data_IF_452988480395
#
_entry.id   IF_452988480395
#
_cell.length_a   1.000
_cell.length_b   1.000
_cell.length_c   1.000
_cell.angle_alpha   90.00
_cell.angle_beta   90.00
_cell.angle_gamma   90.00
#
_symmetry.space_group_name_H-M   'P 1'
#
loop_
_entity.id
_entity.type
_entity.pdbx_description
1 polymer ?
#
# COMPACT_ATOMS: atom_id res chain seq x y z
N UNK A 1 31.74 22.23 25.88
CA UNK A 1 31.11 23.10 24.57
C UNK A 1 31.79 22.67 23.58
N UNK A 2 31.91 21.22 23.16
CA UNK A 2 32.09 20.67 21.85
C UNK A 2 30.95 20.10 21.94
N UNK A 3 29.99 19.23 22.15
CA UNK A 3 28.69 18.77 22.14
C UNK A 3 27.37 19.86 21.56
N UNK A 4 27.64 20.92 21.51
CA UNK A 4 26.36 21.78 21.02
C UNK A 4 26.66 21.91 19.63
N UNK A 5 27.89 21.90 19.10
CA UNK A 5 27.92 22.53 17.68
C UNK A 5 27.50 21.25 16.56
N UNK A 6 28.02 20.26 17.59
CA UNK A 6 28.05 18.73 16.34
C UNK A 6 26.60 18.69 16.23
N UNK A 7 25.71 18.73 17.54
CA UNK A 7 23.88 18.52 17.78
C UNK A 7 23.37 19.65 16.08
N UNK A 8 23.65 21.27 16.63
CA UNK A 8 23.31 22.09 15.44
C UNK A 8 23.71 21.83 14.39
N UNK A 9 24.74 21.38 13.81
CA UNK A 9 25.09 20.35 11.99
C UNK A 9 24.31 19.63 12.19
N UNK A 10 24.26 18.33 12.87
CA UNK A 10 23.46 16.89 12.46
C UNK A 10 22.21 17.93 12.56
N UNK A 11 21.42 19.28 13.36
CA UNK A 11 20.43 19.40 13.04
C UNK A 11 20.11 19.87 11.47
N UNK A 12 20.74 21.27 11.12
CA UNK A 12 20.86 21.31 9.83
C UNK A 12 20.76 20.31 8.99
N UNK A 13 21.91 19.43 8.62
CA UNK A 13 22.09 18.32 8.09
C UNK A 13 21.06 17.89 7.60
N UNK A 14 19.77 17.22 8.40
CA UNK A 14 19.17 16.75 8.69
C UNK A 14 17.77 17.39 8.28
N UNK A 15 17.79 18.59 8.04
CA UNK A 15 17.12 19.42 7.56
C UNK A 15 16.97 19.56 5.93
N UNK A 16 18.02 19.83 5.55
CA UNK A 16 18.63 20.05 4.89
C UNK A 16 18.63 18.51 3.46
N UNK A 17 18.33 17.60 4.05
CA UNK A 17 18.70 16.38 3.49
C UNK A 17 17.30 15.38 3.42
N UNK A 18 16.07 16.54 4.35
CA UNK A 18 14.57 16.26 4.32
C UNK A 18 14.18 15.16 5.21
N UNK A 19 15.30 14.60 6.32
CA UNK A 19 15.60 13.38 6.79
C UNK A 19 14.89 14.22 8.12
N UNK A 20 13.37 14.03 7.91
CA UNK A 20 12.77 14.37 9.62
C UNK A 20 12.59 13.22 10.43
N UNK A 21 13.22 12.28 10.14
CA UNK A 21 12.94 11.19 11.41
C UNK A 21 14.47 11.44 12.13
N UNK A 22 15.60 11.61 11.72
CA UNK A 22 17.33 11.53 12.01
C UNK A 22 17.18 13.37 12.46
N UNK A 23 16.37 14.13 11.77
CA UNK A 23 16.00 15.83 12.65
C UNK A 23 15.51 15.88 14.18
N UNK A 24 14.17 15.03 14.29
CA UNK A 24 13.33 14.75 15.27
C UNK A 24 13.99 14.13 16.69
N UNK A 25 15.12 13.00 16.05
CA UNK A 25 15.83 12.24 17.08
C UNK A 25 16.79 12.93 17.65
N UNK A 26 17.64 14.00 16.86
CA UNK A 26 18.84 14.90 17.21
C UNK A 26 18.07 15.96 18.02
N UNK A 27 17.09 16.21 17.33
CA UNK A 27 15.88 17.32 18.56
C UNK A 27 15.82 17.26 20.22
N UNK A 28 15.28 15.70 20.07
CA UNK A 28 14.55 15.40 21.17
C UNK A 28 16.25 15.06 22.21
N UNK A 29 17.21 14.79 21.66
CA UNK A 29 18.66 14.27 21.97
C UNK A 29 19.21 16.02 22.63
N UNK A 30 19.02 16.92 21.95
CA UNK A 30 19.41 18.43 22.64
C UNK A 30 18.09 18.67 23.62
N UNK A 31 17.25 18.19 23.52
CA UNK A 31 16.16 18.35 24.80
C UNK A 31 16.47 17.59 25.73
N UNK A 32 16.84 16.77 25.46
CA UNK A 32 16.88 15.72 26.76
C UNK A 32 18.54 16.35 27.46
N UNK A 33 19.66 16.52 26.60
CA UNK A 33 20.90 17.58 27.29
C UNK A 33 20.67 18.86 28.16
N UNK A 34 19.82 19.41 27.25
CA UNK A 34 19.01 20.61 28.30
C UNK A 34 18.85 20.32 29.51
N UNK A 35 18.36 19.78 29.68
CA UNK A 35 17.51 18.87 30.99
C UNK A 35 18.38 18.73 31.86
N UNK A 36 19.34 17.69 31.33
CA UNK A 36 20.54 17.38 31.85
C UNK A 36 21.64 18.31 32.48
N UNK A 37 21.87 19.49 31.86
CA UNK A 37 22.81 20.85 32.23
C UNK A 37 21.42 21.86 33.33
N UNK A 38 20.44 21.43 33.94
CA UNK A 38 19.64 22.31 34.63
C UNK A 38 18.58 23.23 33.96
N UNK A 39 18.70 23.19 32.39
CA UNK A 39 17.74 24.16 31.56
C UNK A 39 16.58 23.07 31.77
N UNK A 40 15.56 22.77 32.70
CA UNK A 40 14.54 22.44 32.34
C UNK A 40 13.55 23.09 31.67
N UNK A 41 13.24 24.17 31.60
CA UNK A 41 12.28 25.14 30.93
C UNK A 41 12.54 25.24 29.26
N UNK A 42 13.45 25.32 29.14
CA UNK A 42 14.18 25.01 27.48
C UNK A 42 14.02 23.33 27.03
N UNK A 43 14.15 22.57 28.08
CA UNK A 43 13.97 21.14 27.42
C UNK A 43 12.33 20.85 27.59
N UNK A 44 11.75 21.59 28.24
CA UNK A 44 9.90 20.96 28.35
C UNK A 44 9.39 21.99 26.93
N UNK A 45 9.86 23.29 26.68
CA UNK A 45 9.48 24.13 25.45
C UNK A 45 10.14 22.83 24.37
N UNK A 46 11.20 22.93 24.00
CA UNK A 46 11.84 22.24 23.13
C UNK A 46 11.21 20.75 23.03
N UNK A 47 10.77 20.08 23.55
CA UNK A 47 9.56 18.90 23.58
C UNK A 47 8.26 19.41 23.62
N UNK A 48 7.67 19.83 23.90
CA UNK A 48 6.37 20.83 23.43
C UNK A 48 6.43 21.29 21.82
N UNK A 49 7.24 21.85 21.59
CA UNK A 49 7.30 22.35 20.18
C UNK A 49 7.44 20.85 19.24
N UNK A 50 8.64 20.01 19.87
CA UNK A 50 8.75 18.95 18.92
C UNK A 50 7.30 18.23 18.55
N UNK A 51 6.89 18.23 19.56
CA UNK A 51 5.74 17.27 19.99
C UNK A 51 4.34 18.02 18.86
N UNK A 52 4.24 18.84 19.10
CA UNK A 52 3.50 19.88 18.43
C UNK A 52 3.59 20.08 17.00
N UNK A 53 4.94 20.32 16.65
CA UNK A 53 5.16 19.87 15.27
C UNK A 53 5.07 18.57 14.79
N UNK A 54 5.31 17.85 15.18
CA UNK A 54 4.63 16.04 15.09
C UNK A 54 3.30 15.93 14.59
N UNK A 55 2.19 16.46 15.55
CA UNK A 55 0.98 16.57 15.76
C UNK A 55 0.76 17.52 14.73
N UNK A 56 1.07 18.18 14.20
CA UNK A 56 0.40 19.72 13.25
C UNK A 56 0.69 19.10 11.65
N UNK A 57 1.86 18.51 11.50
CA UNK A 57 2.18 17.52 10.33
C UNK A 57 1.26 16.43 10.59
N UNK A 58 1.52 15.74 10.85
CA UNK A 58 0.12 14.37 11.11
C UNK A 58 -1.17 15.15 10.84
N UNK A 59 -2.12 16.36 11.17
CA UNK A 59 -3.14 17.08 11.36
C UNK A 59 -2.93 17.48 9.82
N UNK A 60 -1.53 18.41 9.07
CA UNK A 60 -1.88 18.65 7.87
C UNK A 60 -1.74 17.79 6.91
N UNK A 61 -1.31 16.68 6.75
CA UNK A 61 -1.12 15.85 6.17
C UNK A 61 -2.53 15.35 5.94
N UNK A 62 -3.28 14.98 6.99
CA UNK A 62 -4.61 14.69 7.11
C UNK A 62 -5.62 15.38 6.57
N UNK A 63 -5.74 17.07 6.82
CA UNK A 63 -6.16 18.26 6.45
C UNK A 63 -5.69 18.47 4.79
N UNK A 64 -5.09 17.71 3.97
CA UNK A 64 -4.46 18.11 2.95
C UNK A 64 -4.93 16.94 1.95
N UNK A 65 -5.50 15.51 2.73
CA UNK A 65 -5.74 14.16 1.97
C UNK A 65 -7.14 14.27 2.01
N UNK A 66 -7.99 15.16 2.48
CA UNK A 66 -9.48 14.87 2.45
C UNK A 66 -9.93 15.52 0.71
N UNK A 67 -10.24 14.47 -0.08
CA UNK A 67 -11.15 14.99 -1.20
C UNK A 67 -12.30 15.90 -1.03
N UNK A 68 -11.89 16.97 -1.88
CA UNK A 68 -13.06 17.98 -1.34
C UNK A 68 -14.17 18.32 -2.83
N UNK A 69 -15.12 18.62 -2.89
CA UNK A 69 -15.98 18.47 -4.05
C UNK A 69 -16.61 16.96 -4.59
N UNK A 70 -16.41 16.99 -5.58
CA UNK A 70 -16.69 15.97 -6.42
C UNK A 70 -15.72 14.99 -6.42
N UNK A 71 -14.61 15.10 -6.39
CA UNK A 71 -13.24 14.21 -5.97
C UNK A 71 -14.07 13.64 -4.23
N UNK A 72 -14.69 13.93 -3.84
CA UNK A 72 -15.15 13.04 -2.24
C UNK A 72 -16.01 12.07 -2.67
N UNK A 73 -16.98 12.47 -3.91
CA UNK A 73 -17.77 10.54 -4.36
C UNK A 73 -16.94 9.98 -4.93
N UNK A 74 -15.66 10.39 -5.81
CA UNK A 74 -14.50 9.38 -6.51
C UNK A 74 -13.75 8.66 -5.76
N UNK A 75 -13.54 9.33 -4.99
CA UNK A 75 -11.99 8.75 -3.97
C UNK A 75 -12.09 8.67 -2.94
N UNK A 76 -11.37 7.76 -2.01
CA UNK A 76 -11.69 7.03 -0.60
C UNK A 76 -10.66 7.41 -0.53
N UNK A 77 -10.49 8.60 1.00
CA UNK A 77 -8.59 8.73 1.17
C UNK A 77 -8.58 7.49 2.84
N UNK A 78 -7.36 7.35 2.85
CA UNK A 78 -6.98 6.06 3.87
C UNK A 78 -5.54 6.27 4.81
N UNK A 79 -5.31 6.18 5.75
CA UNK A 79 -3.97 6.28 6.10
C UNK A 79 -3.42 4.74 6.81
N UNK A 80 -3.70 3.83 5.64
CA UNK A 80 -2.94 2.36 6.28
C UNK A 80 -1.71 2.26 7.46
N UNK A 81 -2.07 1.01 8.24
CA UNK A 81 -0.87 1.17 9.09
C UNK A 81 -0.39 0.14 8.99
N UNK A 82 -0.25 -0.66 7.49
CA UNK A 82 0.30 -1.92 7.29
C UNK A 82 1.62 -1.79 6.76
N UNK A 83 2.90 -1.88 7.50
CA UNK A 83 4.25 -2.40 6.58
C UNK A 83 4.14 -3.37 6.56
N UNK A 84 5.64 -3.30 5.68
CA UNK A 84 6.04 -4.02 4.39
C UNK A 84 6.58 -5.56 5.21
N UNK A 85 6.64 -5.58 6.58
CA UNK A 85 6.96 -6.84 6.83
C UNK A 85 5.41 -7.75 7.14
N UNK A 86 4.27 -7.73 7.18
CA UNK A 86 3.27 -7.34 7.01
C UNK A 86 2.68 -8.51 5.79
N UNK A 87 3.66 -8.34 4.75
CA UNK A 87 3.28 -8.51 3.34
C UNK A 87 4.12 -9.46 3.11
N UNK A 88 3.41 -10.71 2.59
CA UNK A 88 4.05 -11.51 2.28
C UNK A 88 4.22 -12.14 0.91
N UNK A 89 5.46 -11.77 0.09
CA UNK A 89 5.77 -11.79 -1.17
C UNK A 89 6.93 -12.87 -1.81
N UNK A 90 7.12 -13.23 -2.72
CA UNK A 90 8.25 -13.65 -2.86
C UNK A 90 9.70 -12.77 -2.85
N UNK A 91 10.68 -13.30 -3.41
CA UNK A 91 11.80 -12.58 -2.94
C UNK A 91 11.79 -11.77 -4.11
N UNK A 92 11.69 -12.00 -5.38
CA UNK A 92 11.86 -11.00 -6.58
C UNK A 92 10.79 -9.65 -6.42
N UNK A 93 9.17 -10.16 -5.97
CA UNK A 93 8.46 -9.00 -5.97
C UNK A 93 8.66 -8.37 -4.53
N UNK A 94 9.48 -9.25 -3.80
CA UNK A 94 9.67 -8.31 -2.89
C UNK A 94 10.75 -7.36 -2.86
N UNK A 95 12.34 -7.46 -3.38
CA UNK A 95 13.33 -6.99 -4.30
C UNK A 95 12.56 -5.41 -4.73
N UNK A 96 11.54 -5.79 -5.79
CA UNK A 96 10.42 -4.62 -6.66
C UNK A 96 9.95 -3.44 -5.66
N UNK A 97 9.30 -4.77 -4.99
CA UNK A 97 8.69 -2.96 -4.32
C UNK A 97 9.45 -2.49 -3.10
N UNK A 98 11.03 -2.98 -3.03
CA UNK A 98 11.71 -2.29 -1.89
C UNK A 98 12.33 -1.41 -2.91
N UNK A 99 12.79 -1.53 -4.34
CA UNK A 99 13.10 -1.06 -5.31
C UNK A 99 12.44 0.78 -5.37
N UNK A 100 11.29 0.14 -5.67
CA UNK A 100 9.89 1.13 -5.93
C UNK A 100 10.36 2.40 -4.52
N UNK A 101 10.04 1.69 -3.38
CA UNK A 101 10.40 2.77 -2.09
C UNK A 101 11.41 3.22 -2.15
N UNK A 102 12.97 2.74 -2.24
CA UNK A 102 14.32 3.34 -2.34
C UNK A 102 13.85 4.59 -3.64
N UNK A 103 13.40 4.01 -4.95
CA UNK A 103 13.32 5.17 -6.14
C UNK A 103 12.45 6.78 -5.66
N UNK A 104 11.32 5.96 -4.82
CA UNK A 104 10.28 7.29 -4.11
C UNK A 104 11.17 8.25 -3.45
N UNK A 105 11.63 7.29 -2.05
CA UNK A 105 12.57 7.95 -0.74
C UNK A 105 13.80 8.85 -1.41
N UNK A 106 14.30 8.73 -2.73
CA UNK A 106 15.70 9.14 -3.05
C UNK A 106 14.94 10.11 -4.59
N UNK A 107 13.69 10.64 -5.07
CA UNK A 107 13.75 11.15 -6.31
C UNK A 107 13.88 12.20 -6.39
N UNK A 108 14.16 12.74 -5.40
CA UNK A 108 15.34 14.17 -5.92
C UNK A 108 16.52 14.16 -6.23
N UNK A 109 17.38 13.06 -5.39
CA UNK A 109 18.12 12.72 -6.50
C UNK A 109 18.50 12.03 -7.93
N UNK A 110 17.10 11.13 -7.71
CA UNK A 110 16.98 10.75 -9.41
C UNK A 110 16.53 11.68 -10.26
N UNK A 111 15.87 12.82 -10.16
CA UNK A 111 15.38 14.03 -10.72
C UNK A 111 17.04 14.61 -10.78
N UNK A 112 17.81 15.10 -9.87
CA UNK A 112 18.86 15.94 -10.12
C UNK A 112 19.72 15.33 -11.40
N UNK A 113 19.76 14.03 -11.39
CA UNK A 113 20.59 13.15 -12.95
C UNK A 113 19.90 13.44 -14.26
N UNK A 114 18.53 13.46 -14.15
CA UNK A 114 18.06 13.54 -15.18
C UNK A 114 16.88 12.24 -15.49
N UNK A 115 16.32 11.45 -14.09
CA UNK A 115 15.95 9.93 -14.29
C UNK A 115 14.55 10.37 -13.11
N UNK A 116 13.35 10.03 -14.25
CA UNK A 116 12.24 10.19 -13.27
C UNK A 116 12.13 8.66 -12.51
N UNK A 117 11.83 8.78 -10.95
CA UNK A 117 11.59 7.32 -10.40
C UNK A 117 10.49 6.80 -10.62
N UNK A 118 10.37 5.64 -10.48
CA UNK A 118 9.00 4.78 -10.34
C UNK A 118 7.52 5.52 -10.08
N UNK A 119 6.74 6.08 -11.10
CA UNK A 119 5.44 6.52 -10.62
C UNK A 119 4.37 5.98 -10.73
N UNK A 120 4.29 5.47 -11.77
CA UNK A 120 3.19 4.44 -12.16
C UNK A 120 3.31 2.56 -12.54
N UNK A 121 2.50 1.90 -11.40
CA UNK A 121 2.53 0.89 -11.20
C UNK A 121 1.80 0.07 -11.42
N UNK A 122 1.53 -1.36 -12.77
CA UNK A 122 0.56 -1.96 -12.69
C UNK A 122 1.10 -3.35 -11.55
N UNK A 123 -0.22 -4.17 -10.76
CA UNK A 123 -0.49 -4.75 -9.95
C UNK A 123 -0.82 -6.01 -10.48
N UNK A 124 -0.64 -6.81 -11.24
CA UNK A 124 -1.15 -8.28 -11.77
C UNK A 124 -1.44 -9.68 -10.95
N UNK A 125 -2.22 -10.38 -11.16
CA UNK A 125 -2.33 -11.86 -10.77
C UNK A 125 -3.84 -12.00 -10.39
N UNK A 126 -3.75 -13.41 -9.97
CA UNK A 126 -5.27 -13.60 -8.80
C UNK A 126 -5.28 -13.03 -7.61
N UNK A 127 -6.75 -13.53 -8.14
CA UNK A 127 -7.30 -12.21 -6.86
C UNK A 127 -7.00 -12.97 -5.46
N UNK A 128 -6.95 -12.02 -4.59
CA UNK A 128 -6.69 -12.05 -2.93
C UNK A 128 -4.62 -12.62 -3.16
N UNK A 129 -4.32 -12.14 -3.59
CA UNK A 129 -2.57 -12.53 -3.59
C UNK A 129 -2.06 -11.26 -3.25
N UNK A 130 -2.90 -9.98 -2.57
CA UNK A 130 -2.00 -9.10 -1.92
C UNK A 130 -1.65 -7.71 -2.49
N UNK A 131 -2.41 -7.69 -4.07
CA UNK A 131 -2.34 -6.80 -4.79
C UNK A 131 -2.66 -5.06 -4.09
N UNK A 132 -3.67 -5.25 -3.64
CA UNK A 132 -4.70 -3.97 -2.90
C UNK A 132 -3.64 -3.76 -1.23
N UNK A 133 -3.07 -4.62 -0.48
CA UNK A 133 -2.48 -4.82 0.20
C UNK A 133 -1.13 -3.96 0.33
N UNK A 134 -0.25 -4.69 -1.38
CA UNK A 134 1.03 -3.60 -1.06
C UNK A 134 0.85 -2.18 -1.68
N UNK A 135 -0.22 -1.61 -2.24
CA UNK A 135 -0.55 -0.30 -2.25
C UNK A 135 -0.89 0.81 -1.05
N UNK A 136 -1.88 -0.03 0.01
CA UNK A 136 -1.53 0.32 1.57
C UNK A 136 -0.08 0.08 2.14
N UNK A 137 0.75 -0.87 1.96
CA UNK A 137 2.02 -1.05 1.94
C UNK A 137 2.87 0.57 1.63
N UNK A 138 3.08 0.89 0.16
CA UNK A 138 3.30 1.55 -0.17
C UNK A 138 2.97 3.16 0.45
N UNK A 139 2.07 3.22 0.59
CA UNK A 139 1.51 4.50 1.25
C UNK A 139 1.67 4.96 2.84
N UNK A 140 2.01 3.82 3.20
CA UNK A 140 2.48 3.46 4.96
C UNK A 140 3.94 3.44 4.89
N UNK A 141 4.33 3.43 4.52
CA UNK A 141 6.04 3.13 3.87
C UNK A 141 6.94 4.40 3.51
N UNK A 142 5.97 5.22 2.83
CA UNK A 142 6.30 6.49 2.34
C UNK A 142 5.43 7.44 3.31
N UNK A 143 4.83 7.08 3.88
CA UNK A 143 4.20 8.33 4.65
C UNK A 143 3.10 9.35 4.30
N UNK A 144 2.55 8.20 2.54
CA UNK A 144 1.64 9.41 2.02
C UNK A 144 0.04 8.76 2.00
N UNK A 145 -0.81 9.61 1.78
CA UNK A 145 -2.28 8.84 1.82
C UNK A 145 -2.35 7.79 0.45
N UNK A 146 -3.55 7.11 1.35
CA UNK A 146 -3.67 6.50 0.11
C UNK A 146 -5.03 6.68 -0.44
N UNK A 147 -5.57 6.87 -1.44
CA UNK A 147 -6.70 7.91 -2.16
C UNK A 147 -7.10 6.65 -2.81
N UNK A 148 -7.92 5.51 -3.00
CA UNK A 148 -8.67 4.36 -3.30
C UNK A 148 -10.05 5.24 -4.54
N UNK A 149 -9.30 4.47 -5.52
CA UNK A 149 -10.08 5.27 -6.57
C UNK A 149 -11.99 4.10 -6.66
N UNK A 150 -13.18 4.55 -6.98
CA UNK A 150 -14.59 4.00 -7.05
C UNK A 150 -14.51 4.32 -8.11
N UNK A 151 -14.18 2.80 -8.83
CA UNK A 151 -14.70 3.07 -10.69
C UNK A 151 -15.86 2.75 -10.33
N UNK A 152 -16.86 2.26 -9.56
CA UNK A 152 -18.51 2.36 -9.64
C UNK A 152 -18.79 3.66 -9.73
N UNK A 153 -18.64 4.74 -9.24
CA UNK A 153 -18.71 5.89 -8.99
C UNK A 153 -18.41 6.70 -10.17
N UNK A 154 -17.47 5.99 -11.01
CA UNK A 154 -16.66 6.70 -12.14
C UNK A 154 -17.43 6.23 -13.35
N UNK A 155 -17.77 5.25 -13.42
CA UNK A 155 -19.03 4.68 -14.40
C UNK A 155 -20.02 5.82 -14.64
N UNK A 156 -20.66 5.93 -15.60
CA UNK A 156 -21.79 6.83 -16.06
C UNK A 156 -22.24 6.41 -17.32
N UNK A 157 -23.86 6.34 -17.23
CA UNK A 157 -24.05 5.92 -18.73
C UNK A 157 -24.23 6.63 -19.67
N UNK A 158 -23.72 8.36 -19.53
CA UNK A 158 -22.48 8.90 -20.10
C UNK A 158 -21.34 9.21 -20.22
N UNK A 159 -20.52 8.89 -21.45
CA UNK A 159 -19.55 8.51 -21.64
C UNK A 159 -18.61 10.02 -21.38
N UNK A 160 -19.28 10.80 -21.83
CA UNK A 160 -18.64 12.44 -21.53
C UNK A 160 -18.32 12.89 -19.86
N UNK A 161 -19.27 12.29 -19.27
CA UNK A 161 -18.86 12.63 -17.77
C UNK A 161 -18.37 11.34 -17.32
N UNK A 162 -18.16 10.15 -17.49
CA UNK A 162 -17.23 9.30 -16.79
C UNK A 162 -15.61 9.58 -17.29
N UNK A 163 -15.27 10.67 -18.72
CA UNK A 163 -13.80 11.32 -18.85
C UNK A 163 -14.05 11.92 -18.31
N UNK A 164 -14.85 13.11 -17.92
CA UNK A 164 -14.67 13.93 -16.93
C UNK A 164 -14.33 14.15 -15.54
N UNK A 165 -15.09 13.16 -15.09
CA UNK A 165 -14.36 12.57 -13.68
C UNK A 165 -13.16 11.79 -13.47
N UNK A 166 -12.69 11.20 -14.73
CA UNK A 166 -11.29 10.60 -14.96
C UNK A 166 -10.44 11.76 -14.35
N UNK A 167 -10.78 12.94 -15.62
CA UNK A 167 -10.19 14.52 -15.77
C UNK A 167 -9.66 14.62 -14.17
N UNK A 168 -10.86 14.95 -13.40
CA UNK A 168 -11.33 15.54 -12.24
C UNK A 168 -9.78 14.60 -11.17
N UNK A 169 -10.05 13.42 -11.42
CA UNK A 169 -9.01 12.17 -10.55
C UNK A 169 -7.68 12.40 -11.43
N UNK A 170 -7.51 12.70 -11.93
CA UNK A 170 -5.57 13.17 -12.62
C UNK A 170 -5.47 14.23 -12.26
N UNK A 171 -6.39 15.13 -12.04
CA UNK A 171 -6.05 16.65 -12.01
C UNK A 171 -5.77 16.93 -10.46
N UNK A 172 -6.21 15.66 -9.55
CA UNK A 172 -5.61 15.54 -7.79
C UNK A 172 -4.86 15.01 -7.75
N UNK A 173 -4.18 13.82 -8.81
CA UNK A 173 -2.78 13.33 -9.07
C UNK A 173 -1.84 14.06 -9.10
N UNK A 174 -1.91 15.36 -10.03
CA UNK A 174 -0.84 16.39 -9.81
C UNK A 174 -0.70 17.30 -8.68
N UNK A 175 -2.01 17.50 -8.16
CA UNK A 175 -2.56 18.65 -7.30
C UNK A 175 -2.00 18.09 -5.78
N UNK A 176 -2.06 16.85 -5.46
CA UNK A 176 -1.88 16.35 -4.15
C UNK A 176 -1.11 15.05 -4.10
N UNK A 177 -0.21 15.25 -3.61
CA UNK A 177 0.77 14.10 -3.43
C UNK A 177 0.21 12.79 -2.68
N UNK A 178 0.30 11.56 -3.25
CA UNK A 178 -0.59 10.53 -2.38
C UNK A 178 -0.51 9.36 -3.38
N UNK A 179 -1.10 8.16 -2.73
CA UNK A 179 -0.53 6.96 -3.65
C UNK A 179 -2.36 6.79 -4.11
N UNK A 180 -2.25 6.74 -5.16
CA UNK A 180 -3.68 6.41 -5.96
C UNK A 180 -3.98 5.14 -6.39
N UNK A 181 -4.72 4.67 -5.97
CA UNK A 181 -5.08 2.74 -6.10
C UNK A 181 -6.55 2.88 -7.10
N UNK A 182 -5.86 2.62 -8.08
CA UNK A 182 -7.24 2.03 -9.14
C UNK A 182 -7.52 0.26 -9.13
N UNK A 183 -7.98 0.05 -8.24
CA UNK A 183 -8.42 -1.55 -7.86
C UNK A 183 -9.06 -2.18 -8.97
N UNK A 184 -9.06 -3.13 -9.89
CA UNK A 184 -9.95 -3.60 -10.31
C UNK A 184 -10.49 -3.35 -11.88
N UNK A 185 -8.68 -2.34 -12.15
CA UNK A 185 -9.00 -1.72 -13.39
C UNK A 185 -9.74 -2.39 -15.08
N UNK A 186 -9.81 -3.83 -14.85
CA UNK A 186 -10.56 -5.11 -15.87
C UNK A 186 -11.95 -4.58 -15.78
N UNK A 187 -12.62 -3.71 -14.53
CA UNK A 187 -14.01 -3.36 -14.90
C UNK A 187 -13.91 -2.11 -16.23
N UNK A 188 -13.22 -2.02 -15.94
CA UNK A 188 -12.72 -0.36 -17.10
C UNK A 188 -12.51 -1.13 -18.81
N UNK A 189 -12.28 -2.58 -18.58
CA UNK A 189 -12.33 -3.06 -20.22
C UNK A 189 -13.84 -3.58 -20.32
N UNK A 190 -14.46 -3.58 -19.58
CA UNK A 190 -16.27 -4.17 -19.95
C UNK A 190 -16.08 -5.71 -20.39
N UNK A 191 -17.64 -5.81 -19.94
CA UNK A 191 -18.02 -7.39 -19.82
C UNK A 191 -18.34 -7.80 -21.25
N UNK A 192 -17.79 -8.93 -21.69
CA UNK A 192 -17.67 -9.35 -23.11
C UNK A 192 -19.69 -9.08 -23.92
N UNK A 193 -19.90 -8.55 -23.39
CA UNK A 193 -21.46 -8.44 -24.13
C UNK A 193 -21.44 -7.54 -24.89
N UNK A 194 -21.62 -7.85 -25.99
CA UNK A 194 -21.63 -7.22 -27.57
C UNK A 194 -22.24 -5.97 -27.86
N UNK A 195 -22.45 -4.60 -27.03
CA UNK A 195 -23.19 -3.49 -27.24
C UNK A 195 -21.77 -2.56 -26.44
N UNK A 196 -21.35 -2.95 -25.28
CA UNK A 196 -20.01 -2.08 -24.38
C UNK A 196 -19.02 -2.02 -24.79
N UNK A 197 -18.32 -2.86 -25.61
CA UNK A 197 -17.21 -2.79 -25.80
C UNK A 197 -16.17 -1.65 -26.25
N UNK A 198 -16.92 -0.93 -27.22
CA UNK A 198 -16.63 0.07 -28.02
C UNK A 198 -16.66 1.23 -26.54
N UNK A 199 -17.48 1.22 -25.88
CA UNK A 199 -17.23 2.35 -24.91
C UNK A 199 -16.65 2.28 -23.86
N UNK A 200 -16.19 0.86 -23.07
CA UNK A 200 -15.18 0.37 -22.34
C UNK A 200 -13.79 0.84 -22.86
N UNK A 201 -13.51 0.37 -24.16
CA UNK A 201 -12.19 0.95 -24.88
C UNK A 201 -11.57 2.15 -24.82
N UNK A 202 -12.92 2.68 -24.80
CA UNK A 202 -13.09 4.72 -24.97
C UNK A 202 -12.50 5.06 -23.53
N UNK A 203 -13.23 4.43 -22.40
CA UNK A 203 -12.87 4.88 -20.94
C UNK A 203 -11.24 4.65 -21.03
N UNK A 204 -11.10 3.43 -21.00
CA UNK A 204 -9.42 2.82 -21.03
C UNK A 204 -8.45 3.41 -21.79
N UNK A 205 -8.78 3.66 -22.82
CA UNK A 205 -7.72 4.99 -23.30
C UNK A 205 -7.66 6.18 -22.95
N UNK A 206 -9.01 6.88 -22.91
CA UNK A 206 -8.69 8.30 -22.02
C UNK A 206 -8.03 7.89 -20.58
N UNK A 207 -8.44 6.87 -19.62
CA UNK A 207 -7.70 6.65 -18.29
C UNK A 207 -6.04 6.36 -19.10
N UNK A 208 -5.29 5.68 -20.21
CA UNK A 208 -3.90 5.76 -20.73
C UNK A 208 -3.52 6.96 -20.76
N UNK A 209 -4.40 8.10 -22.01
CA UNK A 209 -4.13 9.42 -21.83
C UNK A 209 -3.52 10.14 -20.61
N UNK A 210 -4.54 10.38 -19.77
CA UNK A 210 -4.49 10.57 -18.81
C UNK A 210 -2.76 10.69 -17.94
N UNK A 211 -3.31 9.03 -17.56
CA UNK A 211 -1.64 8.32 -16.84
C UNK A 211 -0.67 8.61 -17.72
N UNK A 212 -0.28 9.37 -18.82
CA UNK A 212 0.78 9.54 -19.72
C UNK A 212 0.70 10.59 -19.61
N UNK A 213 -0.29 11.37 -19.55
CA UNK A 213 0.17 13.22 -19.32
C UNK A 213 -0.12 13.74 -18.05
N UNK A 214 -0.15 12.66 -16.65
CA UNK A 214 0.47 13.08 -15.82
C UNK A 214 1.21 13.10 -15.16
N UNK A 215 2.09 14.59 -15.42
CA UNK A 215 4.09 14.69 -14.43
C UNK A 215 3.21 14.93 -12.70
N UNK A 216 3.70 13.89 -12.09
CA UNK A 216 3.15 14.10 -10.92
C UNK A 216 4.13 13.34 -9.95
N UNK A 217 4.34 14.00 -8.76
CA UNK A 217 5.06 13.42 -7.58
C UNK A 217 4.11 12.28 -6.82
N UNK A 218 2.84 12.18 -7.16
CA UNK A 218 2.35 10.43 -6.81
C UNK A 218 2.06 9.35 -7.54
N UNK A 219 1.91 8.69 -6.58
CA UNK A 219 2.41 7.31 -7.30
C UNK A 219 0.68 6.61 -7.19
N UNK A 220 0.92 6.37 -8.66
CA UNK A 220 -0.55 5.79 -9.44
C UNK A 220 -0.20 4.36 -9.79
N UNK A 221 -1.25 3.71 -8.99
CA UNK A 221 -1.38 2.12 -9.03
C UNK A 221 -2.22 1.53 -9.41
N UNK A 222 -2.18 0.86 -10.51
CA UNK A 222 -3.51 -0.01 -11.16
C UNK A 222 -3.01 -1.26 -10.48
N UNK A 223 -4.54 -2.15 -10.24
CA UNK A 223 -4.43 -3.63 -9.89
C UNK A 223 -5.74 -4.33 -10.77
N UNK A 224 -5.51 -5.39 -11.30
CA UNK A 224 -5.90 -6.13 -12.13
C UNK A 224 -5.94 -8.02 -11.94
N UNK A 225 -6.69 -8.62 -12.26
CA UNK A 225 -6.97 -10.42 -11.91
C UNK A 225 -7.16 -10.40 -13.08
N UNK A 226 -6.93 -10.03 -14.17
CA UNK A 226 -7.14 -10.20 -15.36
C UNK A 226 -6.43 -9.85 -16.98
N UNK A 227 -4.78 -10.23 -16.82
CA UNK A 227 -4.40 -9.39 -17.98
C UNK A 227 -4.73 -10.12 -18.95
N UNK A 228 -5.56 -10.89 -19.57
CA UNK A 228 -6.00 -11.35 -21.14
C UNK A 228 -6.95 -10.17 -21.70
N UNK A 229 -7.52 -9.16 -20.14
CA UNK A 229 -8.58 -8.26 -20.83
C UNK A 229 -7.97 -6.84 -20.94
N UNK A 230 -6.47 -7.27 -20.66
CA UNK A 230 -5.76 -5.77 -21.13
C UNK A 230 -4.54 -5.91 -22.30
N UNK A 231 -4.51 -5.20 -22.82
CA UNK A 231 -3.83 -4.44 -24.59
C UNK A 231 -2.66 -4.62 -24.01
N UNK A 232 -1.61 -5.31 -24.80
CA UNK A 232 -0.64 -5.29 -24.52
C UNK A 232 0.61 -3.53 -24.46
N UNK A 233 -0.39 -2.56 -25.22
CA UNK A 233 -0.30 -1.01 -25.35
C UNK A 233 -0.60 -0.80 -23.94
N UNK A 234 -1.43 -1.09 -23.08
CA UNK A 234 -1.85 -0.96 -21.33
C UNK A 234 -0.29 -0.47 -20.84
N UNK A 235 0.66 -2.40 -20.88
CA UNK A 235 1.70 -2.59 -19.91
C UNK A 235 2.72 -1.63 -20.56
N UNK A 236 2.92 -0.96 -22.13
CA UNK A 236 3.88 0.12 -21.96
C UNK A 236 4.05 1.60 -21.37
N UNK A 237 2.55 1.24 -20.97
CA UNK A 237 1.95 2.70 -20.21
C UNK A 237 2.76 3.10 -18.63
N UNK A 238 3.08 1.93 -18.18
CA UNK A 238 3.58 1.67 -16.53
C UNK A 238 4.84 1.90 -16.69
N UNK A 239 5.38 2.17 -15.67
CA UNK A 239 6.85 2.38 -15.44
C UNK A 239 7.21 0.65 -14.95
N UNK A 240 6.81 0.19 -14.05
CA UNK A 240 6.48 -1.25 -13.51
C UNK A 240 5.41 -2.24 -13.36
N UNK A 241 5.94 -3.72 -13.45
CA UNK A 241 4.73 -4.41 -13.63
C UNK A 241 5.11 -5.04 -12.62
N UNK A 242 4.42 -5.50 -11.64
CA UNK A 242 4.30 -6.48 -10.49
C UNK A 242 3.71 -7.50 -10.65
N UNK A 243 4.06 -8.70 -10.58
CA UNK A 243 3.15 -10.23 -11.13
C UNK A 243 2.93 -10.84 -10.10
N UNK A 244 1.62 -10.98 -9.30
CA UNK A 244 1.54 -12.01 -8.26
C UNK A 244 1.31 -13.48 -8.75
N UNK A 245 1.90 -14.24 -7.62
CA UNK A 245 1.29 -15.52 -8.21
C UNK A 245 0.47 -15.90 -6.69
N UNK A 246 -0.13 -16.92 -6.46
CA UNK A 246 -0.26 -18.31 -5.66
C UNK A 246 0.97 -18.41 -4.95
N UNK A 247 0.55 -17.88 -3.79
CA UNK A 247 1.83 -18.56 -2.95
C UNK A 247 2.36 -20.01 -2.81
N UNK A 248 3.60 -20.05 -2.76
CA UNK A 248 4.08 -21.09 -2.60
C UNK A 248 4.03 -21.53 -0.92
N UNK A 249 4.65 -23.05 -0.86
CA UNK A 249 4.33 -23.84 0.70
C UNK A 249 5.48 -23.08 1.80
N UNK A 250 6.49 -22.07 1.40
CA UNK A 250 7.32 -21.52 2.34
C UNK A 250 6.11 -19.96 2.93
N UNK A 251 5.13 -19.05 1.66
CA UNK A 251 4.85 -18.03 1.99
C UNK A 251 3.15 -18.32 2.33
N UNK A 252 2.78 -19.56 2.44
CA UNK A 252 1.51 -19.96 2.56
C UNK A 252 1.57 -20.49 4.20
N UNK A 253 2.71 -20.85 4.58
CA UNK A 253 2.80 -20.77 6.17
C UNK A 253 3.38 -19.34 6.72
N UNK A 254 4.24 -18.69 5.91
CA UNK A 254 4.31 -17.58 6.85
C UNK A 254 3.37 -16.60 6.67
N UNK A 255 1.88 -16.44 5.71
CA UNK A 255 1.28 -15.91 6.00
C UNK A 255 -0.07 -16.48 7.05
N UNK A 256 -0.14 -17.70 7.37
CA UNK A 256 -0.81 -18.06 8.31
C UNK A 256 0.12 -18.08 9.31
N UNK A 257 1.54 -18.44 9.83
CA UNK A 257 1.81 -17.78 11.28
C UNK A 257 1.75 -15.87 11.28
N UNK A 258 1.82 -15.13 10.48
CA UNK A 258 1.93 -13.69 10.58
C UNK A 258 0.37 -13.57 11.25
N UNK A 259 -0.57 -14.05 10.73
CA UNK A 259 -1.89 -13.91 11.03
C UNK A 259 -2.27 -14.80 12.48
N UNK A 260 -2.09 -15.72 12.93
CA UNK A 260 -1.97 -16.65 14.12
C UNK A 260 -1.38 -15.90 14.96
N UNK A 261 -0.11 -15.99 14.69
CA UNK A 261 0.80 -14.92 15.60
C UNK A 261 0.95 -16.06 16.80
N UNK A 262 0.68 -15.61 18.47
CA UNK A 262 1.20 -16.65 19.41
C UNK A 262 0.32 -17.74 19.47
N UNK A 263 -0.47 -17.61 19.09
CA UNK A 263 -1.84 -18.79 18.90
C UNK A 263 -0.89 -20.38 18.06
N UNK A 264 -0.08 -20.17 17.04
CA UNK A 264 0.49 -21.04 16.49
C UNK A 264 1.76 -21.45 16.98
N UNK A 265 1.92 -21.34 18.11
CA UNK A 265 3.04 -21.84 18.72
C UNK A 265 3.47 -23.18 19.09
N UNK A 266 4.54 -23.83 18.14
CA UNK A 266 4.96 -25.52 18.51
C UNK A 266 3.68 -26.35 17.62
N UNK A 267 2.82 -25.39 16.37
CA UNK A 267 2.69 -26.39 15.05
C UNK A 267 3.56 -26.98 14.32
N UNK A 268 3.21 -28.14 14.17
CA UNK A 268 3.58 -28.57 12.88
C UNK A 268 3.33 -28.69 12.08
N UNK A 269 4.07 -28.02 10.56
CA UNK A 269 3.76 -27.49 9.67
C UNK A 269 4.28 -28.36 8.04
N UNK A 270 4.67 -29.38 8.63
CA UNK A 270 4.69 -30.90 7.58
C UNK A 270 3.49 -31.58 7.17
N UNK A 271 2.50 -31.54 6.37
CA UNK A 271 2.17 -32.35 6.10
C UNK A 271 0.22 -31.34 6.16
N UNK A 272 0.79 -30.01 6.16
CA UNK A 272 -0.24 -29.15 5.98
C UNK A 272 -0.26 -28.40 4.57
N UNK A 273 1.20 -28.49 4.19
CA UNK A 273 1.60 -27.84 3.23
C UNK A 273 0.80 -28.41 1.66
N UNK A 274 0.35 -29.82 1.81
CA UNK A 274 -0.06 -29.83 0.32
C UNK A 274 -1.60 -28.78 0.20
N UNK A 275 -2.47 -28.76 1.60
CA UNK A 275 -3.62 -28.42 1.60
C UNK A 275 -3.56 -26.80 1.61
N UNK A 276 -2.58 -26.22 1.80
CA UNK A 276 -2.01 -24.85 1.50
C UNK A 276 -2.22 -24.56 -0.10
N UNK A 277 -1.75 -25.88 -1.04
CA UNK A 277 -1.93 -25.79 -2.50
C UNK A 277 -2.81 -24.86 -3.17
N UNK A 278 -3.08 -24.02 -3.92
CA UNK A 278 -4.18 -23.20 -4.37
C UNK A 278 -4.81 -22.65 -4.14
N UNK A 279 -4.44 -22.17 -2.53
CA UNK A 279 -5.00 -21.22 -1.79
C UNK A 279 -4.30 -20.13 -1.87
N UNK A 280 -5.05 -18.59 -2.53
CA UNK A 280 -4.44 -17.41 -2.15
C UNK A 280 -4.14 -16.87 -1.27
N UNK A 281 -3.51 -15.69 -0.82
CA UNK A 281 -3.29 -15.10 0.48
C UNK A 281 -4.46 -14.99 1.17
N UNK A 282 -5.36 -14.46 1.05
CA UNK A 282 -6.69 -14.23 1.18
C UNK A 282 -7.46 -15.15 2.04
N UNK A 283 -7.47 -16.15 1.18
CA UNK A 283 -7.46 -17.92 1.24
C UNK A 283 -7.26 -18.48 2.88
N UNK A 284 -6.25 -18.16 2.55
CA UNK A 284 -4.95 -18.60 3.85
C UNK A 284 -5.31 -17.57 5.09
N UNK A 285 -5.19 -16.56 4.81
CA UNK A 285 -5.93 -15.30 5.56
C UNK A 285 -6.87 -16.23 6.40
N UNK A 286 -8.30 -16.32 5.63
CA UNK A 286 -9.17 -16.74 6.20
C UNK A 286 -9.76 -17.71 6.77
N UNK A 287 -8.73 -19.46 6.72
CA UNK A 287 -8.28 -20.32 7.07
C UNK A 287 -8.03 -19.94 8.34
N UNK A 288 -6.59 -19.46 8.40
CA UNK A 288 -5.92 -19.14 9.46
C UNK A 288 -7.45 -18.46 10.83
N UNK A 289 -7.52 -17.71 10.30
CA UNK A 289 -9.17 -16.97 11.84
C UNK A 289 -10.14 -17.97 11.79
N UNK A 290 -10.39 -18.68 11.01
CA UNK A 290 -11.59 -19.61 11.14
C UNK A 290 -11.13 -20.54 12.22
N UNK A 291 -9.80 -21.16 12.10
CA UNK A 291 -8.98 -21.84 13.19
C UNK A 291 -9.15 -21.14 14.04
N UNK A 292 -8.51 -20.12 14.48
CA UNK A 292 -8.30 -19.59 15.45
C UNK A 292 -9.73 -19.16 16.46
N UNK A 293 -10.72 -18.59 15.36
CA UNK A 293 -11.98 -18.91 16.05
C UNK A 293 -13.08 -19.87 17.17
N UNK A 294 -12.74 -21.09 15.95
CA UNK A 294 -12.90 -22.14 16.88
C UNK A 294 -12.22 -22.64 17.67
N UNK A 295 -10.95 -22.43 18.04
CA UNK A 295 -10.39 -22.47 19.16
C UNK A 295 -10.32 -21.46 20.50
N UNK A 296 -11.16 -20.78 19.97
CA UNK A 296 -11.35 -19.02 20.80
C UNK A 296 -12.82 -19.25 21.40
N UNK A 297 -13.64 -19.68 20.94
CA UNK A 297 -15.23 -19.96 21.10
C UNK A 297 -14.54 -21.11 22.15
N UNK A 298 -14.13 -22.19 21.66
CA UNK A 298 -13.73 -23.38 22.64
C UNK A 298 -12.99 -23.30 23.94
N UNK A 299 -12.93 -21.64 24.53
CA UNK A 299 -11.68 -21.72 25.46
C UNK A 299 -10.29 -22.22 25.29
N UNK A 300 -9.99 -22.90 24.02
CA UNK A 300 -8.79 -23.12 23.98
C UNK A 300 -7.75 -22.06 23.77
N UNK A 301 -5.84 -22.44 24.38
CA UNK A 301 -5.45 -21.38 23.84
C UNK A 301 -4.24 -21.35 22.46
N UNK A 302 -4.28 -22.55 21.90
CA UNK A 302 -3.59 -22.59 20.81
C UNK A 302 -4.12 -23.55 19.75
N UNK A 303 -3.74 -23.14 18.36
CA UNK A 303 -4.26 -23.41 17.21
C UNK A 303 -3.37 -25.02 17.36
N UNK A 304 -4.39 -26.11 16.78
CA UNK A 304 -3.50 -27.60 16.48
C UNK A 304 -3.34 -27.62 15.00
N UNK A 305 -2.43 -29.02 14.53
CA UNK A 305 -3.06 -29.51 13.37
C UNK A 305 -3.74 -29.33 12.80
N UNK A 306 -4.49 -30.63 13.52
CA UNK A 306 -6.37 -30.99 13.05
C UNK A 306 -6.93 -29.61 12.93
N UNK A 307 -6.74 -28.49 13.86
CA UNK A 307 -7.68 -27.57 13.59
C UNK A 307 -7.32 -26.62 12.30
N UNK A 308 -6.05 -26.95 11.79
CA UNK A 308 -5.69 -26.44 10.59
C UNK A 308 -6.35 -26.90 9.23
N UNK A 309 -6.01 -28.21 9.93
CA UNK A 309 -6.65 -29.13 8.77
C UNK A 309 -7.77 -28.86 8.28
N UNK A 310 -8.76 -28.77 9.33
CA UNK A 310 -10.27 -28.80 9.29
C UNK A 310 -10.60 -27.39 8.13
N UNK A 311 -9.88 -26.39 8.38
CA UNK A 311 -10.54 -24.76 8.55
C UNK A 311 -9.96 -25.06 7.37
N UNK A 312 -8.27 -25.83 6.34
CA UNK A 312 -7.73 -25.45 5.05
C UNK A 312 -8.76 -26.18 4.27
N UNK A 313 -9.13 -27.51 4.62
CA UNK A 313 -10.55 -28.50 4.00
C UNK A 313 -12.02 -28.02 3.59
N UNK A 314 -11.87 -27.01 4.35
CA UNK A 314 -13.46 -25.72 4.20
C UNK A 314 -13.51 -24.80 3.54
N UNK A 315 -11.63 -24.00 3.19
CA UNK A 315 -11.28 -23.32 2.12
C UNK A 315 -11.29 -23.37 1.28
N UNK A 316 -11.04 -24.70 0.73
CA UNK A 316 -11.34 -25.53 -0.74
C UNK A 316 -12.12 -25.84 -0.98
N UNK A 317 -13.33 -26.48 -0.05
CA UNK A 317 -14.60 -26.41 -0.46
C UNK A 317 -15.32 -25.14 -0.88
N UNK A 318 -15.22 -23.98 -0.30
CA UNK A 318 -15.62 -22.78 -0.90
C UNK A 318 -15.06 -22.01 -1.98
N UNK A 319 -13.60 -22.71 -2.14
CA UNK A 319 -13.43 -22.00 -3.50
C UNK A 319 -14.16 -23.09 -4.64
N UNK A 320 -14.28 -24.30 -4.24
CA UNK A 320 -15.08 -25.11 -5.78
C UNK A 320 -16.47 -25.16 -5.64
N UNK A 321 -17.21 -24.41 -5.10
CA UNK A 321 -19.05 -23.94 -4.85
C UNK A 321 -19.07 -22.41 -5.05
N UNK A 322 -18.02 -21.29 -5.42
CA UNK A 322 -18.24 -20.10 -5.90
C UNK A 322 -17.42 -20.24 -7.08
#
# INVERSE_FOLDING_TARGET
MAGSGEHVKALVHSHASGDDDAFYSVALQVAAQAARQGHRRLAEDLKKTIEASRTDRSARVVSIAQPRGELTELVIASHPVVGLKQLVLSEELSAEVQRILVEQRQRRQLLDHGFDPVHRILLEGPPGTGKTMTAAVLAHELSLPLLTIRLDALMSKFMGETAAKLKTVFDAVVDHRGVYLFDELDVLGGDRSNSDVGEARKILNSFLMFLEASSSESLVVAATNHRAILDKALFRRFDMVLNYALPDAGQAVAVMKGRLGSLVKGVRWAGLEQQMQGLSHAGLVRAAEDAAKTVILNQGTRVTADDLHDALHQAHRWMNEG
#
